data_IF_655585338940
#
_entry.id   IF_655585338940
#
_cell.length_a   1.000
_cell.length_b   1.000
_cell.length_c   1.000
_cell.angle_alpha   90.00
_cell.angle_beta   90.00
_cell.angle_gamma   90.00
#
_symmetry.space_group_name_H-M   'P 1'
#
loop_
_entity.id
_entity.type
_entity.pdbx_description
1 polymer ?
#
# COMPACT_ATOMS: atom_id res chain seq x y z
N UNK A 1 13.48 17.23 5.05
CA UNK A 1 12.40 17.43 3.46
C UNK A 1 13.29 17.17 2.10
N UNK A 2 12.78 16.09 1.82
CA UNK A 2 12.90 15.17 1.11
C UNK A 2 12.00 14.95 -0.06
N UNK A 3 12.45 16.12 -1.12
CA UNK A 3 12.06 16.21 -2.54
C UNK A 3 11.54 14.75 -3.69
N UNK A 4 10.10 14.95 -2.53
CA UNK A 4 9.28 14.45 -3.36
C UNK A 4 8.72 15.33 -4.68
N UNK A 5 9.02 15.18 -5.69
CA UNK A 5 8.40 16.14 -6.93
C UNK A 5 7.03 15.78 -7.32
N UNK A 6 6.42 14.92 -7.41
CA UNK A 6 5.05 14.41 -7.33
C UNK A 6 4.17 15.05 -6.45
N UNK A 7 3.30 15.68 -6.77
CA UNK A 7 1.92 16.11 -5.79
C UNK A 7 1.61 14.98 -5.60
N UNK A 8 1.50 14.06 -4.90
CA UNK A 8 0.79 13.17 -4.26
C UNK A 8 -0.66 13.76 -4.13
N UNK A 9 -1.34 13.32 -5.08
CA UNK A 9 -2.90 13.79 -5.05
C UNK A 9 -3.42 12.36 -5.26
N UNK A 10 -4.07 12.20 -3.81
CA UNK A 10 -4.58 11.20 -3.63
C UNK A 10 -5.64 10.84 -4.94
N UNK A 11 -5.38 10.09 -5.73
CA UNK A 11 -6.50 9.70 -7.12
C UNK A 11 -8.04 8.86 -6.56
N UNK A 12 -8.98 9.03 -6.98
CA UNK A 12 -10.18 8.91 -6.30
C UNK A 12 -10.56 7.33 -7.20
N UNK A 13 -9.36 6.92 -7.94
CA UNK A 13 -9.88 6.00 -8.84
C UNK A 13 -8.93 4.60 -9.23
N UNK A 14 -7.25 4.38 -8.61
CA UNK A 14 -6.56 3.60 -8.82
C UNK A 14 -6.57 2.69 -7.50
N UNK A 15 -7.31 1.74 -7.47
CA UNK A 15 -6.33 0.48 -6.92
C UNK A 15 -5.06 0.31 -6.54
N UNK A 16 -4.13 0.24 -7.48
CA UNK A 16 -2.60 0.40 -7.16
C UNK A 16 -1.93 1.96 -8.08
N UNK A 17 -1.01 2.37 -7.12
CA UNK A 17 -0.24 3.35 -7.65
C UNK A 17 0.97 2.77 -8.21
N UNK A 18 1.80 3.53 -8.87
CA UNK A 18 2.87 3.43 -9.32
C UNK A 18 4.29 4.75 -8.69
N UNK A 19 4.70 4.61 -7.59
CA UNK A 19 5.83 5.87 -7.75
C UNK A 19 6.99 5.36 -7.98
N UNK A 20 7.79 5.72 -9.06
CA UNK A 20 9.11 5.80 -9.74
C UNK A 20 9.86 6.62 -8.82
N UNK A 21 10.95 6.00 -7.67
CA UNK A 21 11.95 6.97 -7.31
C UNK A 21 12.99 7.42 -7.96
N UNK A 22 13.60 8.32 -7.40
CA UNK A 22 14.63 9.10 -8.16
C UNK A 22 16.00 8.45 -8.09
N UNK A 23 15.92 6.49 -7.59
CA UNK A 23 17.23 5.35 -7.15
C UNK A 23 16.79 4.59 -8.27
N UNK A 24 15.75 4.66 -8.90
CA UNK A 24 14.98 4.11 -10.26
C UNK A 24 14.44 2.75 -9.17
N UNK A 25 14.21 2.88 -7.70
CA UNK A 25 13.08 1.76 -7.43
C UNK A 25 11.31 2.17 -7.49
N UNK A 26 11.10 1.25 -7.88
CA UNK A 26 9.26 1.13 -7.96
C UNK A 26 9.24 1.19 -6.98
N UNK A 27 7.91 1.32 -6.61
CA UNK A 27 6.84 1.90 -5.30
C UNK A 27 5.30 1.51 -5.43
N UNK A 28 4.79 0.63 -4.79
CA UNK A 28 3.75 0.19 -5.31
C UNK A 28 3.14 0.50 -4.36
N UNK A 29 1.70 0.96 -4.96
CA UNK A 29 1.26 1.65 -3.44
C UNK A 29 -0.62 0.99 -3.77
N UNK A 30 -1.20 0.28 -2.75
CA UNK A 30 -2.55 -0.38 -2.98
C UNK A 30 -3.37 0.08 -2.07
N UNK A 31 -4.30 0.50 -2.28
CA UNK A 31 -5.74 0.93 -1.26
C UNK A 31 -6.58 0.30 -1.77
N UNK A 32 -6.88 -0.90 -0.88
CA UNK A 32 -8.06 -2.07 -0.94
C UNK A 32 -8.78 -1.77 -0.19
N UNK A 33 -9.17 -0.55 -0.06
CA UNK A 33 -10.82 -0.06 0.85
C UNK A 33 -11.88 0.04 -0.08
N UNK A 34 -11.86 -0.12 -1.33
CA UNK A 34 -12.77 -0.35 -2.67
C UNK A 34 -12.74 -2.19 -2.50
N UNK A 35 -11.90 -2.67 -2.03
CA UNK A 35 -11.82 -4.62 -2.90
C UNK A 35 -12.54 -5.09 -1.61
N UNK A 36 -13.71 -5.84 -2.21
CA UNK A 36 -14.46 -6.38 -1.18
C UNK A 36 -14.43 -7.66 -1.59
N UNK A 37 -14.11 -8.04 -2.60
CA UNK A 37 -13.62 -9.66 -2.92
C UNK A 37 -12.18 -9.75 -3.44
N UNK A 38 -11.45 -10.93 -2.44
CA UNK A 38 -9.71 -11.10 -3.13
C UNK A 38 -9.86 -11.33 -4.43
N UNK A 39 -11.22 -11.88 -5.24
CA UNK A 39 -10.52 -12.10 -6.60
C UNK A 39 -10.92 -10.79 -7.70
N UNK A 40 -11.28 -9.53 -7.17
CA UNK A 40 -10.90 -8.59 -7.57
C UNK A 40 -9.59 -8.22 -7.76
N UNK A 41 -8.91 -8.58 -6.52
CA UNK A 41 -7.35 -8.23 -6.61
C UNK A 41 -6.41 -9.11 -7.30
N UNK A 42 -7.16 -10.36 -7.42
CA UNK A 42 -6.28 -11.29 -8.30
C UNK A 42 -6.62 -10.42 -9.97
N UNK A 43 -8.04 -10.54 -10.42
CA UNK A 43 -8.21 -9.97 -11.51
C UNK A 43 -7.63 -8.65 -11.81
N UNK A 44 -7.10 -8.31 -10.93
CA UNK A 44 -6.17 -6.98 -11.60
C UNK A 44 -4.81 -7.22 -10.75
N UNK A 45 -3.87 -8.81 -10.98
CA UNK A 45 -3.00 -9.24 -11.00
C UNK A 45 -1.80 -8.99 -9.49
N UNK A 46 -2.99 -8.26 -8.92
CA UNK A 46 -2.14 -8.14 -7.04
C UNK A 46 -0.79 -8.67 -6.77
N UNK A 47 -1.19 -10.11 -6.99
CA UNK A 47 -0.18 -11.40 -6.40
C UNK A 47 1.35 -10.62 -7.55
N UNK A 48 1.26 -10.38 -9.17
CA UNK A 48 2.64 -10.55 -9.60
C UNK A 48 3.02 -8.85 -9.01
N UNK A 49 2.54 -7.72 -8.86
CA UNK A 49 3.25 -6.65 -7.71
C UNK A 49 3.35 -7.02 -6.58
N UNK A 50 2.93 -7.67 -5.77
CA UNK A 50 3.62 -8.07 -4.39
C UNK A 50 4.90 -8.99 -4.90
N UNK A 51 4.75 -9.87 -5.49
CA UNK A 51 5.79 -10.41 -5.75
C UNK A 51 6.83 -10.34 -6.72
N UNK A 52 6.92 -8.78 -7.25
CA UNK A 52 7.85 -8.18 -7.96
C UNK A 52 9.01 -7.95 -7.51
N UNK A 53 9.16 -8.14 -5.67
CA UNK A 53 10.24 -7.30 -5.77
C UNK A 53 10.50 -6.12 -5.20
N UNK A 54 9.23 -5.49 -6.02
CA UNK A 54 9.30 -4.18 -5.12
C UNK A 54 8.81 -3.61 -3.93
N UNK A 55 9.21 -2.61 -3.43
CA UNK A 55 8.06 -2.11 -2.48
C UNK A 55 6.58 -1.64 -2.73
N UNK A 56 6.22 -2.53 -1.68
CA UNK A 56 4.49 -2.27 -1.43
C UNK A 56 4.02 -2.01 -0.16
N UNK A 57 3.33 -1.19 -0.63
CA UNK A 57 2.55 -0.63 0.54
C UNK A 57 0.87 -0.70 0.38
N UNK A 58 0.45 -1.37 1.16
CA UNK A 58 -1.05 -1.72 1.56
C UNK A 58 -1.73 -0.75 2.56
N UNK A 59 -2.58 -0.49 2.36
CA UNK A 59 -3.41 0.22 2.71
C UNK A 59 -5.54 -0.76 3.00
N UNK A 60 -5.58 -1.00 4.09
CA UNK A 60 -6.85 -2.03 4.26
C UNK A 60 -6.21 -3.46 3.78
N UNK A 61 -5.16 -3.85 4.35
CA UNK A 61 -4.73 -5.01 3.99
C UNK A 61 -5.37 -6.24 4.35
N UNK A 62 -6.15 -6.36 4.98
CA UNK A 62 -7.17 -6.95 5.77
C UNK A 62 -8.45 -7.81 4.66
N UNK A 63 -8.57 -7.15 3.22
CA UNK A 63 -9.26 -7.21 2.32
C UNK A 63 -8.53 -8.06 1.19
N UNK A 64 -7.87 -8.07 1.36
CA UNK A 64 -6.54 -8.82 0.43
C UNK A 64 -5.59 -9.98 1.42
N UNK A 65 -6.26 -10.07 3.17
CA UNK A 65 -4.76 -10.81 3.40
C UNK A 65 -4.29 -12.56 2.87
N UNK A 66 -5.45 -12.83 2.22
CA UNK A 66 -4.78 -14.72 1.81
C UNK A 66 -3.80 -14.26 0.32
N UNK A 67 -3.99 -13.45 -0.64
CA UNK A 67 -3.05 -13.30 -1.27
C UNK A 67 -1.55 -12.36 -0.42
N UNK A 68 -1.27 -11.76 0.49
CA UNK A 68 0.06 -10.90 0.98
C UNK A 68 0.92 -12.72 1.19
N UNK A 69 2.10 -11.98 0.61
CA UNK A 69 3.07 -12.12 1.26
C UNK A 69 3.32 -12.94 2.92
N UNK A 70 4.23 -13.82 3.42
CA UNK A 70 4.69 -14.35 4.44
C UNK A 70 5.58 -13.27 5.10
N UNK A 71 6.42 -12.18 4.34
CA UNK A 71 7.24 -11.69 4.45
C UNK A 71 6.59 -10.24 4.11
N UNK A 72 6.44 -9.89 5.17
CA UNK A 72 5.43 -8.51 5.54
C UNK A 72 5.37 -7.87 6.61
N UNK A 73 5.79 -6.28 6.74
CA UNK A 73 5.78 -5.71 7.94
C UNK A 73 4.45 -4.88 8.08
N UNK A 74 3.79 -5.67 9.37
CA UNK A 74 2.86 -4.83 9.55
C UNK A 74 3.23 -3.37 10.69
N UNK A 75 2.48 -2.56 9.85
CA UNK A 75 1.73 -1.20 10.62
C UNK A 75 0.75 -0.96 11.16
N UNK A 76 0.69 -0.64 12.40
CA UNK A 76 -0.50 -0.06 13.24
C UNK A 76 -0.14 1.22 13.21
N UNK A 77 -1.52 1.99 13.08
CA UNK A 77 -0.73 3.48 13.08
C UNK A 77 -2.69 3.91 13.46
N UNK A 78 -2.26 4.09 14.87
CA UNK A 78 -3.36 4.67 15.84
C UNK A 78 -3.69 6.18 16.41
N UNK A 79 -4.98 6.86 15.88
CA UNK A 79 -4.94 8.26 16.07
C UNK A 79 -5.16 8.26 17.64
N UNK A 80 -4.67 9.23 18.35
CA UNK A 80 -5.28 9.63 19.73
C UNK A 80 -6.17 10.89 20.13
N UNK A 81 -7.14 11.09 20.75
CA UNK A 81 -7.96 12.31 20.92
C UNK A 81 -7.37 13.35 20.74
N UNK A 82 -5.75 13.56 21.51
CA UNK A 82 -5.36 14.83 21.26
C UNK A 82 -4.50 15.21 19.67
N UNK A 83 -5.03 14.37 18.75
CA UNK A 83 -4.57 14.69 17.07
C UNK A 83 -2.83 13.58 17.36
N UNK A 84 -2.40 13.40 18.14
CA UNK A 84 -1.23 12.60 17.79
C UNK A 84 -1.04 11.16 17.60
N UNK A 85 -0.14 10.49 16.26
CA UNK A 85 -0.14 9.26 16.30
C UNK A 85 0.46 8.15 16.53
N UNK A 86 0.01 7.35 17.02
CA UNK A 86 0.82 6.02 17.33
C UNK A 86 1.22 5.36 16.59
N UNK A 87 2.51 5.11 16.19
CA UNK A 87 2.79 4.19 14.83
C UNK A 87 3.61 2.54 16.12
N UNK A 88 2.77 1.75 15.31
CA UNK A 88 3.89 0.47 16.12
C UNK A 88 3.90 -0.74 14.84
N UNK A 89 4.64 -1.38 14.89
CA UNK A 89 5.36 -2.11 13.87
C UNK A 89 5.37 -3.69 14.35
N UNK A 90 4.40 -5.03 14.01
CA UNK A 90 3.76 -5.48 14.33
C UNK A 90 4.39 -7.00 13.78
#
# INVERSE_FOLDING_TARGET
MMGVTQIVNSPTFSIVNEYETLSGHIIYHFDCYRIQKIQEALDLGAEEYLYSGNYCFIEWSENIAPILPDDLVNINIKELEDGSRIIEII
#
